data_IF_096406318325
#
_entry.id   IF_096406318325
#
_cell.length_a   1.000
_cell.length_b   1.000
_cell.length_c   1.000
_cell.angle_alpha   90.00
_cell.angle_beta   90.00
_cell.angle_gamma   90.00
#
_symmetry.space_group_name_H-M   'P 1'
#
loop_
_entity.id
_entity.type
_entity.pdbx_description
1 polymer ?
#
# COMPACT_ATOMS: atom_id res chain seq x y z
N UNK A 1 -3.15 11.40 8.62
CA UNK A 1 -3.94 10.72 9.24
C UNK A 1 -5.60 9.87 9.92
N UNK A 2 -6.70 10.12 9.65
CA UNK A 2 -7.33 9.84 10.69
C UNK A 2 -7.62 8.20 10.90
N UNK A 3 -7.56 7.86 12.12
CA UNK A 3 -7.35 6.39 12.59
C UNK A 3 -8.58 5.90 12.08
N UNK A 4 -9.07 5.03 11.08
CA UNK A 4 -10.06 3.87 10.24
C UNK A 4 -10.24 3.27 11.84
N UNK A 5 -10.99 3.08 12.40
CA UNK A 5 -11.76 1.48 13.37
C UNK A 5 -11.96 0.61 12.33
N UNK A 6 -11.86 -0.93 12.93
CA UNK A 6 -12.41 -1.87 12.76
C UNK A 6 -13.44 -2.34 13.06
N UNK A 7 -14.82 -2.36 11.64
CA UNK A 7 -16.14 -2.22 11.52
C UNK A 7 -16.87 -3.32 13.16
N UNK A 8 -16.10 -4.38 13.42
CA UNK A 8 -16.06 -5.89 13.92
C UNK A 8 -15.84 -5.78 15.22
N UNK A 9 -14.62 -5.26 15.85
CA UNK A 9 -13.82 -5.26 17.41
C UNK A 9 -13.70 -3.58 17.20
N UNK A 10 -13.96 -2.71 16.44
CA UNK A 10 -14.13 -1.50 16.99
C UNK A 10 -12.54 -0.62 17.32
N UNK A 11 -11.85 -1.72 17.36
CA UNK A 11 -10.24 -1.82 17.66
C UNK A 11 -9.68 -0.39 16.44
N UNK A 12 -9.01 0.47 16.51
CA UNK A 12 -8.39 1.06 15.46
C UNK A 12 -7.15 0.04 14.44
N UNK A 13 -7.81 0.36 13.33
CA UNK A 13 -6.50 -0.27 12.66
C UNK A 13 -5.58 0.27 11.76
N UNK A 14 -4.54 -0.12 11.55
CA UNK A 14 -3.26 1.08 10.76
C UNK A 14 -2.44 1.69 11.77
N UNK A 15 -2.41 1.24 13.08
CA UNK A 15 -1.38 1.56 13.89
C UNK A 15 -0.13 0.56 14.09
N UNK A 16 -0.27 -0.77 13.33
CA UNK A 16 0.49 -1.47 13.14
C UNK A 16 0.90 -2.16 11.89
N UNK A 17 1.87 -2.78 11.63
CA UNK A 17 1.83 -3.21 9.89
C UNK A 17 1.40 -4.26 9.77
N UNK A 18 0.71 -4.87 9.08
CA UNK A 18 0.40 -6.30 8.52
C UNK A 18 -0.99 -6.40 9.46
N UNK A 19 -1.37 -4.93 10.81
CA UNK A 19 -2.49 -4.97 11.29
C UNK A 19 -3.99 -4.23 10.59
N UNK A 20 -4.01 -4.34 9.10
CA UNK A 20 -4.94 -3.70 8.37
C UNK A 20 -5.46 -4.97 6.91
N UNK A 21 -6.41 -5.12 7.00
CA UNK A 21 -6.39 -5.94 5.71
C UNK A 21 -7.56 -5.49 4.88
N UNK A 22 -7.35 -5.42 3.52
CA UNK A 22 -8.59 -4.73 2.80
C UNK A 22 -9.20 -5.70 1.87
N UNK A 23 -10.65 -5.57 1.84
CA UNK A 23 -11.17 -7.15 1.02
C UNK A 23 -11.54 -6.96 -0.19
N UNK A 24 -11.85 -7.58 -0.94
CA UNK A 24 -12.08 -7.03 -2.50
C UNK A 24 -13.31 -6.35 -2.99
N UNK A 25 -13.98 -5.42 -2.10
CA UNK A 25 -14.93 -4.51 -1.97
C UNK A 25 -14.41 -2.78 -1.90
N UNK A 26 -12.51 -3.71 -1.24
CA UNK A 26 -12.54 -2.30 -0.50
C UNK A 26 -12.28 -1.79 0.54
N UNK A 27 -13.43 -2.05 1.23
CA UNK A 27 -14.08 -2.39 2.75
C UNK A 27 -12.54 -2.60 3.56
N UNK A 28 -12.13 -2.18 4.94
CA UNK A 28 -10.71 -2.03 5.97
C UNK A 28 -11.40 -3.31 7.14
N UNK A 29 -10.90 -4.26 7.56
CA UNK A 29 -11.00 -5.11 8.75
C UNK A 29 -9.56 -5.13 9.46
N UNK A 30 -9.77 -5.06 10.48
CA UNK A 30 -8.13 -5.66 10.95
C UNK A 30 -7.92 -6.94 10.83
N UNK A 31 -6.62 -7.76 10.71
CA UNK A 31 -6.20 -8.52 10.45
C UNK A 31 -6.98 -10.06 11.40
N UNK A 32 -7.08 -9.63 12.99
CA UNK A 32 -7.51 -10.67 13.79
C UNK A 32 -8.55 -11.26 13.48
N UNK A 33 -9.88 -9.93 13.14
CA UNK A 33 -11.10 -9.97 12.38
C UNK A 33 -11.46 -10.93 11.03
N UNK A 34 -10.56 -10.32 10.34
CA UNK A 34 -10.79 -11.08 9.14
C UNK A 34 -10.12 -12.70 9.12
N UNK A 35 -8.92 -13.66 10.19
CA UNK A 35 -8.97 -14.70 10.45
C UNK A 35 -10.04 -15.39 11.36
N UNK A 36 -10.87 -14.46 11.83
CA UNK A 36 -12.11 -14.95 12.75
C UNK A 36 -13.54 -15.38 11.70
N UNK A 37 -13.11 -14.34 10.35
CA UNK A 37 -14.45 -14.49 9.30
C UNK A 37 -13.65 -16.02 8.85
N UNK A 38 -12.49 -16.00 7.74
CA UNK A 38 -11.60 -17.08 7.35
C UNK A 38 -12.36 -18.59 7.96
N UNK A 39 -11.93 -18.65 8.85
CA UNK A 39 -12.57 -19.94 9.84
C UNK A 39 -13.91 -20.58 10.10
N UNK A 40 -14.79 -19.17 10.09
CA UNK A 40 -16.44 -19.02 10.05
C UNK A 40 -16.46 -19.83 8.97
N UNK A 41 -18.19 -20.22 8.80
CA UNK A 41 -18.75 -20.61 7.69
C UNK A 41 -19.17 -19.77 6.71
N UNK A 42 -18.60 -18.64 6.57
CA UNK A 42 -19.40 -17.73 5.72
C UNK A 42 -18.50 -16.55 5.70
N UNK A 43 -17.85 -16.40 4.53
CA UNK A 43 -16.87 -15.66 4.08
C UNK A 43 -17.45 -14.37 3.36
N UNK A 44 -18.41 -13.57 4.10
CA UNK A 44 -18.82 -12.00 3.89
C UNK A 44 -18.11 -11.03 4.67
N UNK A 45 -18.20 -10.21 3.62
CA UNK A 45 -17.85 -8.42 4.07
C UNK A 45 -18.65 -8.15 5.55
N UNK A 46 -18.41 -7.64 6.40
CA UNK A 46 -19.14 -7.33 7.51
C UNK A 46 -20.15 -5.59 6.50
N UNK A 47 -19.11 -5.04 6.38
CA UNK A 47 -19.83 -3.97 5.19
C UNK A 47 -20.95 -3.66 4.53
N UNK A 48 -20.72 -4.79 3.72
CA UNK A 48 -21.14 -4.68 2.46
C UNK A 48 -22.15 -6.25 2.10
N UNK A 49 -21.57 -7.37 2.64
CA UNK A 49 -22.22 -8.59 2.85
C UNK A 49 -21.57 -9.54 1.59
N UNK A 50 -20.74 -8.48 1.04
CA UNK A 50 -19.95 -9.10 -0.21
C UNK A 50 -19.37 -10.13 -0.35
N UNK A 51 -19.40 -11.73 -0.75
CA UNK A 51 -18.45 -13.20 -0.38
C UNK A 51 -17.08 -12.59 -0.94
N UNK A 52 -16.57 -13.05 -0.59
CA UNK A 52 -15.23 -13.11 -0.58
C UNK A 52 -14.09 -14.44 -0.47
N UNK A 53 -13.58 -14.85 -1.46
CA UNK A 53 -12.03 -15.53 -1.03
C UNK A 53 -11.21 -14.82 -0.71
N UNK A 54 -10.22 -16.42 0.70
CA UNK A 54 -8.93 -16.08 1.24
C UNK A 54 -7.96 -15.05 0.03
N UNK A 55 -7.36 -15.47 -1.08
CA UNK A 55 -7.17 -15.76 -2.13
C UNK A 55 -7.03 -13.98 -2.40
N UNK A 56 -7.98 -13.24 -2.33
CA UNK A 56 -8.65 -12.00 -3.09
C UNK A 56 -8.63 -10.57 -1.71
N UNK A 57 -7.77 -11.47 -0.66
CA UNK A 57 -7.21 -10.58 0.18
C UNK A 57 -6.14 -9.62 0.62
N UNK A 58 -6.13 -8.21 0.46
CA UNK A 58 -4.70 -7.80 0.46
C UNK A 58 -4.44 -7.21 1.54
N UNK A 59 -3.46 -7.72 2.15
CA UNK A 59 -2.58 -7.07 3.51
C UNK A 59 -1.69 -5.20 3.65
N UNK A 60 -1.67 -5.26 4.11
CA UNK A 60 -1.08 -3.64 4.07
C UNK A 60 0.37 -3.50 4.88
N UNK A 61 1.24 -3.89 4.16
CA UNK A 61 2.13 -3.52 5.03
C UNK A 61 3.04 -1.99 4.85
N UNK A 62 3.42 -1.43 5.59
CA UNK A 62 4.08 -0.10 5.58
C UNK A 62 5.80 -1.04 4.91
N UNK A 63 6.47 -1.06 3.61
CA UNK A 63 7.63 -0.56 3.49
C UNK A 63 8.36 0.13 4.48
N UNK A 64 9.07 -0.41 5.39
CA UNK A 64 10.45 -0.15 6.09
C UNK A 64 11.21 0.44 5.05
N UNK A 65 11.56 1.95 4.81
CA UNK A 65 12.88 2.30 4.11
C UNK A 65 13.68 1.54 4.50
N UNK A 66 14.04 0.44 3.66
CA UNK A 66 15.31 -0.76 3.71
C UNK A 66 16.15 0.50 2.81
N UNK A 67 16.25 1.29 3.19
CA UNK A 67 17.47 2.45 2.45
C UNK A 67 18.54 1.85 1.48
N UNK A 68 18.14 1.45 0.35
CA UNK A 68 19.54 0.73 -0.30
C UNK A 68 20.95 1.65 -0.13
N UNK A 69 21.39 0.72 0.72
CA UNK A 69 22.88 1.20 0.65
C UNK A 69 23.64 1.70 -0.33
N UNK A 70 23.72 3.24 -1.02
CA UNK A 70 24.19 3.25 -2.11
C UNK A 70 23.24 3.85 -3.14
N UNK A 71 22.54 4.48 -2.91
CA UNK A 71 21.65 5.25 -3.67
C UNK A 71 21.50 6.70 -3.89
N UNK A 72 22.52 7.01 -5.34
CA UNK A 72 22.46 8.34 -5.12
C UNK A 72 21.20 10.05 -4.48
N UNK A 73 22.47 10.70 -4.09
CA UNK A 73 21.17 12.06 -3.34
C UNK A 73 20.63 12.55 -4.54
N UNK A 74 19.31 12.58 -3.92
CA UNK A 74 18.03 13.63 -4.53
C UNK A 74 18.37 14.76 -4.23
N UNK A 75 18.87 15.62 -4.95
CA UNK A 75 18.66 17.18 -4.45
C UNK A 75 17.21 17.73 -4.55
N UNK A 76 16.64 18.21 -3.14
CA UNK A 76 15.56 18.85 -3.00
C UNK A 76 14.48 18.25 -2.14
N UNK A 77 13.70 18.81 -1.76
CA UNK A 77 12.79 18.92 -0.83
C UNK A 77 11.73 18.18 -1.66
N UNK A 78 11.61 17.06 -2.12
CA UNK A 78 10.95 15.53 -2.82
C UNK A 78 9.88 14.91 -1.75
N UNK A 79 8.43 14.60 -1.91
CA UNK A 79 8.02 13.54 -1.67
C UNK A 79 8.96 12.23 -1.36
N UNK A 80 8.81 11.34 -0.42
CA UNK A 80 9.51 9.62 -0.41
C UNK A 80 9.20 9.07 -1.76
N UNK A 81 7.70 8.69 -2.30
CA UNK A 81 7.67 8.26 -3.91
C UNK A 81 8.27 9.24 -5.09
N UNK A 82 8.81 11.04 -4.69
CA UNK A 82 9.18 10.49 -5.85
C UNK A 82 11.16 10.85 -6.09
N UNK A 83 11.48 10.59 -4.67
CA UNK A 83 12.65 10.40 -4.00
C UNK A 83 13.31 8.78 -4.77
N UNK A 84 12.42 8.00 -3.77
CA UNK A 84 12.07 6.52 -4.60
C UNK A 84 12.30 6.45 -5.92
N UNK A 85 10.98 6.75 -6.76
CA UNK A 85 10.88 6.83 -8.76
C UNK A 85 12.32 6.91 -8.92
N UNK A 86 12.96 8.25 -8.40
CA UNK A 86 14.36 8.70 -9.18
C UNK A 86 15.72 8.24 -8.74
N UNK A 87 15.72 7.41 -7.89
CA UNK A 87 16.59 7.22 -7.24
C UNK A 87 16.42 5.72 -8.35
N UNK A 88 15.62 5.10 -8.68
CA UNK A 88 15.14 3.80 -9.02
C UNK A 88 15.64 4.12 -10.29
N UNK A 89 15.66 5.18 -11.00
CA UNK A 89 15.15 5.35 -12.83
C UNK A 89 17.31 5.59 -12.53
N UNK A 90 17.65 5.98 -11.51
CA UNK A 90 19.35 6.88 -11.59
C UNK A 90 20.28 5.42 -11.47
N UNK A 91 19.20 3.93 -11.13
CA UNK A 91 20.18 2.91 -10.96
C UNK A 91 19.60 2.20 -11.89
N UNK A 92 19.02 2.23 -12.82
CA UNK A 92 19.16 1.77 -14.19
C UNK A 92 20.53 0.87 -14.80
N UNK A 93 20.55 0.08 -15.03
CA UNK A 93 21.55 -0.72 -15.61
C UNK A 93 21.85 0.25 -17.54
N UNK A 94 22.59 0.04 -18.06
CA UNK A 94 22.77 0.81 -19.32
C UNK A 94 22.19 0.47 -20.41
N UNK A 95 21.00 0.80 -21.03
CA UNK A 95 20.57 0.09 -22.33
C UNK A 95 19.02 -0.33 -21.51
N UNK A 96 18.78 -0.23 -20.43
CA UNK A 96 17.56 -0.82 -19.86
C UNK A 96 16.52 0.30 -19.98
N UNK A 97 15.12 0.51 -20.20
CA UNK A 97 14.02 1.41 -20.25
C UNK A 97 12.89 0.97 -19.09
N UNK A 98 12.80 2.91 -18.37
CA UNK A 98 11.64 2.39 -17.74
C UNK A 98 10.63 3.11 -18.21
N UNK A 99 9.29 2.57 -18.01
CA UNK A 99 8.01 3.66 -18.39
C UNK A 99 7.10 3.92 -16.87
N UNK A 100 7.35 5.22 -16.50
CA UNK A 100 6.45 5.79 -15.45
C UNK A 100 4.94 6.25 -15.52
N UNK A 101 4.43 5.80 -14.99
CA UNK A 101 2.82 6.09 -15.00
C UNK A 101 2.33 7.06 -13.74
N UNK A 102 1.71 7.95 -13.64
CA UNK A 102 1.06 9.20 -12.54
C UNK A 102 -0.40 9.35 -13.36
N UNK A 103 -1.18 8.98 -12.51
CA UNK A 103 -2.75 9.76 -12.14
C UNK A 103 -2.09 10.95 -12.63
N UNK A 104 -1.48 12.49 -11.88
CA UNK A 104 -1.51 13.41 -11.96
C UNK A 104 -0.34 13.74 -13.16
N UNK A 105 -0.84 14.60 -14.24
CA UNK A 105 -0.34 15.41 -14.73
C UNK A 105 1.14 16.28 -14.47
N UNK A 106 0.78 16.95 -13.63
CA UNK A 106 2.05 17.38 -13.35
C UNK A 106 2.74 17.04 -12.42
N UNK A 107 2.92 15.99 -11.70
CA UNK A 107 3.46 14.89 -11.21
C UNK A 107 4.82 14.61 -12.03
N UNK A 108 4.18 14.02 -14.00
CA UNK A 108 4.87 13.28 -14.41
C UNK A 108 5.81 14.62 -15.36
N UNK A 109 5.24 15.95 -15.12
CA UNK A 109 6.26 17.39 -15.53
C UNK A 109 6.85 17.80 -14.63
N UNK A 110 6.49 17.65 -13.10
CA UNK A 110 7.95 17.54 -12.54
C UNK A 110 9.14 16.94 -12.30
N UNK A 111 9.36 15.51 -12.78
CA UNK A 111 9.69 14.29 -12.61
C UNK A 111 10.56 14.32 -14.34
N UNK A 112 10.37 15.22 -15.17
CA UNK A 112 10.46 15.33 -16.95
C UNK A 112 11.98 16.27 -16.66
N UNK A 113 11.83 17.27 -15.97
CA UNK A 113 12.55 17.85 -16.11
C UNK A 113 14.45 16.58 -15.49
#
# INVERSE_FOLDING_TARGET
RESESCPVCAETIGAKEGDMVVLPCGHMICFKCTRKILIGSSRRCPNCRRGFKEAELAIVFEQEEGGAKGATEVKGSYSTKVVSLVRGILDLPVGDKAIVFSEWDDMLELISK
#
